data_IF_540833328442
#
_entry.id   IF_540833328442
#
_cell.length_a   1.000
_cell.length_b   1.000
_cell.length_c   1.000
_cell.angle_alpha   90.00
_cell.angle_beta   90.00
_cell.angle_gamma   90.00
#
_symmetry.space_group_name_H-M   'P 1'
#
loop_
_entity.id
_entity.type
_entity.pdbx_description
1 polymer ?
#
# COMPACT_ATOMS: atom_id res chain seq x y z
N UNK A 1 -8.47 0.99 -6.57
CA UNK A 1 -8.99 2.48 -6.73
C UNK A 1 -7.75 3.46 -7.16
N UNK A 2 -8.55 3.87 -8.50
CA UNK A 2 -7.57 4.67 -8.97
C UNK A 2 -8.03 5.91 -10.36
N UNK A 3 -7.68 7.05 -9.23
CA UNK A 3 -8.72 8.51 -9.99
C UNK A 3 -7.72 8.65 -11.53
N UNK A 4 -6.54 7.85 -11.69
CA UNK A 4 -6.24 8.50 -12.81
C UNK A 4 -6.74 7.46 -14.25
N UNK A 5 -7.72 6.52 -14.16
CA UNK A 5 -7.78 6.05 -15.22
C UNK A 5 -8.80 6.38 -15.54
N UNK A 6 -8.83 5.47 -16.78
CA UNK A 6 -10.73 5.97 -17.34
C UNK A 6 -11.76 5.29 -16.62
N UNK A 7 -11.78 3.95 -16.02
CA UNK A 7 -12.81 3.24 -15.31
C UNK A 7 -13.79 4.19 -14.57
N UNK A 8 -14.80 3.99 -14.87
CA UNK A 8 -15.94 5.22 -13.85
C UNK A 8 -15.88 4.74 -12.53
N UNK A 9 -15.71 5.73 -11.13
CA UNK A 9 -15.28 6.01 -10.26
C UNK A 9 -16.80 4.45 -9.34
N UNK A 10 -18.37 4.85 -9.74
CA UNK A 10 -19.20 4.20 -9.31
C UNK A 10 -18.77 2.28 -9.53
N UNK A 11 -17.66 1.88 -11.22
CA UNK A 11 -17.70 1.05 -11.15
C UNK A 11 -16.15 0.35 -10.41
N UNK A 12 -15.93 0.89 -10.31
CA UNK A 12 -14.34 1.09 -9.51
C UNK A 12 -14.87 1.11 -7.73
N UNK A 13 -15.68 1.75 -7.38
CA UNK A 13 -16.39 1.04 -5.68
C UNK A 13 -17.01 0.05 -5.94
N UNK A 14 -18.00 -0.21 -6.80
CA UNK A 14 -18.60 -1.60 -6.35
C UNK A 14 -17.79 -2.59 -7.03
N UNK A 15 -16.82 -2.91 -8.03
CA UNK A 15 -15.54 -4.08 -7.63
C UNK A 15 -14.97 -3.98 -6.26
N UNK A 16 -14.46 -2.84 -6.15
CA UNK A 16 -13.56 -2.68 -4.91
C UNK A 16 -14.39 -3.05 -3.39
N UNK A 17 -15.83 -2.49 -2.91
CA UNK A 17 -16.54 -3.21 -2.57
C UNK A 17 -16.79 -4.88 -2.13
N UNK A 18 -17.31 -5.18 -3.45
CA UNK A 18 -16.88 -6.69 -3.41
C UNK A 18 -15.79 -7.61 -3.20
N UNK A 19 -14.70 -6.77 -3.69
CA UNK A 19 -13.74 -7.65 -2.87
C UNK A 19 -13.25 -7.58 -1.41
N UNK A 20 -12.86 -6.45 -0.63
CA UNK A 20 -13.56 -6.16 0.78
C UNK A 20 -14.91 -7.43 1.21
N UNK A 21 -15.73 -7.70 0.84
CA UNK A 21 -16.74 -8.84 1.14
C UNK A 21 -16.13 -10.09 0.91
N UNK A 22 -15.75 -10.45 -0.37
CA UNK A 22 -15.08 -11.28 -0.37
C UNK A 22 -14.10 -11.68 0.57
N UNK A 23 -13.05 -10.82 0.85
CA UNK A 23 -11.93 -10.62 1.62
C UNK A 23 -12.27 -11.11 2.97
N UNK A 24 -13.19 -10.55 3.45
CA UNK A 24 -13.58 -10.99 5.16
C UNK A 24 -14.38 -12.09 4.85
N UNK A 25 -15.23 -12.89 4.05
CA UNK A 25 -16.06 -14.46 3.89
C UNK A 25 -14.64 -14.96 3.48
N UNK A 26 -13.72 -15.34 2.81
CA UNK A 26 -12.68 -15.66 2.98
C UNK A 26 -11.58 -15.90 3.91
N UNK A 27 -11.23 -15.23 4.51
CA UNK A 27 -10.74 -14.28 5.26
C UNK A 27 -9.16 -13.86 4.86
N UNK A 28 -9.07 -13.67 3.58
CA UNK A 28 -7.73 -13.21 3.44
C UNK A 28 -7.21 -12.22 3.14
N UNK A 29 -6.09 -11.66 3.17
CA UNK A 29 -5.82 -10.49 3.26
C UNK A 29 -6.18 -9.47 1.83
N UNK A 30 -6.08 -8.23 1.30
CA UNK A 30 -6.29 -7.53 0.97
C UNK A 30 -4.74 -6.82 0.07
N UNK A 31 -4.27 -7.22 -1.21
CA UNK A 31 -3.37 -6.98 -1.86
C UNK A 31 -3.84 -5.50 -2.58
N UNK A 32 -3.93 -4.10 -2.22
CA UNK A 32 -4.60 -2.83 -2.84
C UNK A 32 -3.55 -1.92 -3.61
N UNK A 33 -4.27 -1.51 -5.03
CA UNK A 33 -3.73 -1.07 -6.18
C UNK A 33 -4.45 0.59 -5.55
N UNK A 34 -3.62 1.54 -5.01
CA UNK A 34 -4.11 2.88 -4.80
C UNK A 34 -4.13 3.65 -5.21
N UNK A 35 -3.95 4.91 -6.19
CA UNK A 35 -3.75 6.15 -7.10
C UNK A 35 -4.56 7.23 -6.59
N UNK A 36 -4.22 8.01 -6.11
CA UNK A 36 -4.59 9.45 -5.35
C UNK A 36 -6.25 9.01 -4.88
N UNK A 37 -6.39 8.14 -4.08
CA UNK A 37 -7.69 7.21 -3.60
C UNK A 37 -7.76 6.84 -2.22
N UNK A 38 -6.38 7.00 -1.51
CA UNK A 38 -5.82 6.50 -0.46
C UNK A 38 -7.33 7.24 0.73
N UNK A 39 -7.56 8.39 1.23
CA UNK A 39 -8.45 8.47 1.73
C UNK A 39 -9.80 7.97 1.53
N UNK A 40 -10.15 7.91 0.03
CA UNK A 40 -11.69 7.03 0.33
C UNK A 40 -11.38 5.50 0.43
N UNK A 41 -10.41 5.11 -0.07
CA UNK A 41 -10.08 3.33 0.17
C UNK A 41 -9.97 3.23 1.62
N UNK A 42 -9.47 4.08 2.63
CA UNK A 42 -9.48 4.04 4.41
C UNK A 42 -11.18 4.42 4.85
N UNK A 43 -11.73 4.96 3.88
CA UNK A 43 -13.04 5.31 4.61
C UNK A 43 -14.17 4.16 3.93
N UNK A 44 -13.51 3.10 3.15
CA UNK A 44 -14.26 1.87 2.56
C UNK A 44 -13.65 1.47 3.95
N UNK A 45 -12.46 1.01 4.76
CA UNK A 45 -12.26 0.10 6.00
C UNK A 45 -12.79 0.14 6.80
N UNK A 46 -13.63 2.05 7.36
CA UNK A 46 -13.65 2.34 8.87
C UNK A 46 -15.52 1.79 8.68
N UNK A 47 -16.01 1.85 6.94
CA UNK A 47 -17.08 1.99 6.97
C UNK A 47 -18.05 0.45 7.35
N UNK A 48 -16.83 -0.22 6.62
CA UNK A 48 -17.54 -1.67 6.38
C UNK A 48 -17.00 -2.38 7.30
N UNK A 49 -16.04 -1.80 8.36
CA UNK A 49 -15.13 -2.17 9.68
C UNK A 49 -14.79 -3.52 8.62
N UNK A 50 -13.86 -3.32 7.88
CA UNK A 50 -13.09 -4.27 7.22
C UNK A 50 -11.96 -4.80 8.35
N UNK A 51 -12.02 -6.42 8.53
CA UNK A 51 -11.37 -6.69 9.93
C UNK A 51 -9.75 -7.33 8.87
N UNK A 52 -9.89 -7.86 7.89
CA UNK A 52 -8.60 -8.59 7.26
C UNK A 52 -7.21 -7.61 6.96
N UNK A 53 -6.15 -7.67 7.15
CA UNK A 53 -4.91 -7.06 6.70
C UNK A 53 -5.42 -6.47 5.26
N UNK A 54 -4.96 -5.20 5.23
CA UNK A 54 -5.17 -4.57 4.29
C UNK A 54 -3.52 -4.49 3.88
N UNK A 55 -2.79 -4.80 2.54
CA UNK A 55 -1.67 -3.99 2.44
C UNK A 55 -1.85 -3.41 1.13
N UNK A 56 -1.06 -1.92 0.74
CA UNK A 56 -1.23 -1.19 0.03
C UNK A 56 -0.01 -1.85 -0.73
N UNK A 57 0.02 -1.70 -2.42
CA UNK A 57 1.18 -2.41 -3.04
C UNK A 57 1.62 -0.98 -3.62
N UNK A 58 2.74 -0.96 -4.12
CA UNK A 58 3.56 0.22 -4.90
C UNK A 58 3.70 1.56 -4.37
N UNK A 59 3.72 1.27 -3.04
CA UNK A 59 3.93 2.59 -2.22
C UNK A 59 4.93 3.44 -2.19
N UNK A 60 4.69 4.93 -2.55
CA UNK A 60 5.45 5.67 -3.65
C UNK A 60 5.36 6.81 -2.85
N UNK A 61 4.49 7.64 -1.81
CA UNK A 61 3.86 8.49 -1.06
C UNK A 61 4.68 8.94 0.22
N UNK A 62 4.23 10.15 0.45
CA UNK A 62 4.98 11.07 1.83
C UNK A 62 4.65 10.14 3.16
N UNK A 63 5.19 10.71 3.51
CA UNK A 63 5.66 10.30 5.24
C UNK A 63 3.78 10.41 5.38
N UNK A 64 3.12 11.68 5.48
CA UNK A 64 1.75 12.03 5.91
C UNK A 64 0.59 10.70 5.29
N UNK A 65 0.89 10.36 4.24
CA UNK A 65 -0.16 9.50 3.87
C UNK A 65 0.47 8.32 4.10
N UNK A 66 1.62 7.83 4.48
CA UNK A 66 2.03 6.94 5.43
C UNK A 66 1.79 6.60 6.33
N UNK A 67 1.20 7.35 7.28
CA UNK A 67 0.92 7.55 8.92
C UNK A 67 -0.85 7.07 8.79
N UNK A 68 -1.35 8.34 7.31
CA UNK A 68 -2.75 7.79 8.06
C UNK A 68 -2.89 6.14 7.28
N UNK A 69 -2.29 5.82 6.62
CA UNK A 69 -2.30 4.15 6.35
C UNK A 69 -1.83 3.26 7.44
N UNK A 70 -1.01 3.29 8.07
CA UNK A 70 -0.75 2.27 9.17
C UNK A 70 -1.52 3.08 10.51
N UNK A 71 -1.78 4.15 10.87
CA UNK A 71 -3.04 4.09 11.75
C UNK A 71 -4.13 4.08 11.32
N UNK A 72 -4.61 3.22 10.59
CA UNK A 72 -5.88 2.85 10.17
C UNK A 72 -5.30 1.21 9.91
N UNK A 73 -4.21 0.38 10.52
CA UNK A 73 -4.23 -1.24 10.71
C UNK A 73 -3.60 -1.42 9.42
N UNK A 74 -3.31 -0.62 8.90
CA UNK A 74 -3.05 -1.36 6.70
C UNK A 74 -1.16 -1.37 7.32
N UNK A 75 -1.06 -2.01 6.12
CA UNK A 75 0.45 -2.29 5.63
C UNK A 75 1.06 -1.39 4.18
N UNK A 76 2.18 -1.15 4.27
CA UNK A 76 2.89 -0.47 3.23
C UNK A 76 3.68 -1.41 2.81
N UNK A 77 4.05 -1.60 1.10
CA UNK A 77 4.85 -2.20 0.42
C UNK A 77 5.31 -1.82 -0.67
N UNK A 78 7.19 -1.71 -0.53
CA UNK A 78 7.67 -0.58 -0.64
C UNK A 78 8.90 -1.67 -1.88
N UNK A 79 8.93 -0.54 -3.51
CA UNK A 79 9.89 -1.19 -3.84
C UNK A 79 10.97 -0.55 -4.75
N UNK A 80 10.45 -0.20 -6.11
CA UNK A 80 11.72 0.33 -6.50
C UNK A 80 11.93 1.75 -6.51
N UNK A 81 10.92 2.38 -5.27
CA UNK A 81 10.77 3.80 -4.88
C UNK A 81 11.82 3.79 -4.20
N UNK A 82 12.03 3.10 -3.07
CA UNK A 82 13.79 3.36 -2.54
C UNK A 82 14.68 3.36 -3.29
N UNK A 83 14.84 3.18 -4.72
CA UNK A 83 16.07 3.48 -5.42
C UNK A 83 16.50 4.87 -6.18
N UNK A 84 15.10 5.60 -5.89
CA UNK A 84 15.18 6.98 -6.02
C UNK A 84 15.68 8.16 -5.73
N UNK A 85 16.45 8.66 -5.56
CA UNK A 85 17.25 9.73 -5.13
C UNK A 85 16.53 10.96 -4.48
N UNK A 86 16.88 11.12 -3.28
CA UNK A 86 15.33 11.90 -2.74
C UNK A 86 13.88 12.36 -2.58
N UNK A 87 13.78 10.34 -3.03
CA UNK A 87 12.45 10.30 -2.64
C UNK A 87 11.89 9.84 -1.35
N UNK A 88 10.55 10.76 -0.74
CA UNK A 88 10.25 10.15 0.04
C UNK A 88 9.81 8.96 0.82
N UNK A 89 10.14 7.63 -0.02
CA UNK A 89 10.40 6.45 0.03
C UNK A 89 10.95 6.28 1.16
N UNK A 90 12.56 6.87 1.38
CA UNK A 90 13.72 6.55 2.15
C UNK A 90 13.22 6.72 3.56
N UNK A 91 13.02 7.72 3.79
CA UNK A 91 12.35 8.46 4.88
C UNK A 91 10.86 7.54 5.22
N UNK A 92 10.08 7.19 4.63
CA UNK A 92 8.96 6.43 4.92
C UNK A 92 9.06 5.13 5.43
N UNK A 93 10.15 4.42 4.73
CA UNK A 93 10.78 3.08 5.09
C UNK A 93 11.54 3.11 6.74
N UNK A 94 12.35 3.88 7.28
CA UNK A 94 13.15 4.31 8.37
C UNK A 94 12.19 4.90 9.04
N UNK A 95 11.14 4.97 9.01
CA UNK A 95 10.07 5.27 10.09
C UNK A 95 8.89 4.45 10.39
N UNK A 96 8.62 3.64 9.52
CA UNK A 96 7.67 2.40 9.49
C UNK A 96 7.91 1.78 10.34
N UNK A 97 7.01 0.74 11.43
CA UNK A 97 7.10 -0.58 12.59
C UNK A 97 7.91 -1.35 11.53
N UNK A 98 8.39 -2.34 12.36
CA UNK A 98 9.12 -3.28 11.32
C UNK A 98 8.24 -4.72 10.86
N UNK A 99 7.39 -4.66 11.81
CA UNK A 99 6.03 -5.27 11.48
C UNK A 99 4.70 -4.91 10.44
N UNK A 100 5.00 -4.14 9.61
CA UNK A 100 3.98 -3.21 9.21
C UNK A 100 4.47 -2.97 7.87
N UNK A 101 5.39 -3.20 6.80
CA UNK A 101 5.91 -2.88 5.90
C UNK A 101 6.05 -4.39 5.20
N UNK A 102 6.24 -4.20 4.02
CA UNK A 102 6.80 -5.20 3.12
C UNK A 102 7.70 -4.64 1.90
N UNK A 103 8.42 -5.86 1.15
CA UNK A 103 9.68 -5.54 0.58
C UNK A 103 8.56 -6.04 -1.18
N UNK A 104 8.94 -5.28 -2.38
CA UNK A 104 8.38 -5.80 -3.30
C UNK A 104 8.93 -5.26 -4.56
N UNK A 105 8.86 -6.11 -5.63
CA UNK A 105 9.77 -5.77 -6.96
C UNK A 105 8.53 -4.80 -7.85
N UNK A 106 6.95 -5.27 -8.10
CA UNK A 106 6.14 -5.12 -9.13
C UNK A 106 6.82 -5.28 -10.51
N UNK A 107 6.62 -4.55 -11.09
CA UNK A 107 7.10 -4.61 -12.31
C UNK A 107 8.58 -4.12 -12.89
N UNK A 108 9.55 -4.08 -11.85
CA UNK A 108 11.01 -2.80 -11.52
C UNK A 108 11.73 -4.38 -12.21
N UNK A 109 13.08 -3.54 -12.73
CA UNK A 109 13.94 -4.41 -13.25
C UNK A 109 14.93 -4.83 -11.84
N UNK A 110 14.94 -4.27 -10.71
CA UNK A 110 15.56 -4.76 -9.53
C UNK A 110 14.72 -6.12 -9.13
N UNK A 111 15.98 -6.71 -8.58
CA UNK A 111 15.71 -8.18 -7.85
C UNK A 111 15.21 -7.99 -6.13
N UNK A 112 14.45 -8.83 -6.14
CA UNK A 112 14.12 -9.01 -4.53
C UNK A 112 15.28 -8.97 -3.88
N UNK A 113 16.39 -9.13 -3.99
CA UNK A 113 17.48 -9.27 -3.17
C UNK A 113 18.03 -7.54 -2.92
N UNK A 114 18.12 -7.00 -4.34
CA UNK A 114 18.45 -5.90 -4.38
C UNK A 114 17.64 -4.96 -3.79
N UNK A 115 16.40 -4.82 -3.67
CA UNK A 115 15.44 -4.76 -3.10
C UNK A 115 15.63 -4.64 -1.38
N UNK A 116 15.63 -5.87 -0.80
CA UNK A 116 16.49 -5.61 0.82
C UNK A 116 17.48 -5.54 1.35
N UNK A 117 18.42 -5.46 0.37
CA UNK A 117 19.79 -5.02 0.44
C UNK A 117 19.68 -3.41 0.49
N UNK A 118 18.56 -3.18 -0.48
CA UNK A 118 18.88 -1.32 -0.68
C UNK A 118 18.02 -1.19 1.17
N UNK A 119 16.94 -1.78 1.34
CA UNK A 119 15.98 -1.55 2.30
C UNK A 119 16.96 -1.64 3.95
N UNK A 120 17.76 -2.57 4.18
CA UNK A 120 18.81 -3.03 4.71
C UNK A 120 19.86 -1.31 5.09
N UNK A 121 20.06 -1.14 4.08
CA UNK A 121 20.81 -0.37 4.13
C UNK A 121 20.27 1.31 4.50
N UNK A 122 18.71 1.26 4.26
CA UNK A 122 18.37 2.23 4.70
C UNK A 122 17.87 2.20 6.09
N UNK A 123 17.85 1.40 7.01
CA UNK A 123 17.15 0.76 8.12
C UNK A 123 18.13 0.52 9.50
N UNK A 124 19.24 0.36 9.11
CA UNK A 124 20.71 0.35 9.65
C UNK A 124 20.26 -1.38 10.37
#
# INVERSE_FOLDING_TARGET
>A
MDKVCSTPWPLQNASFTYCIELSERVKKPLIIHCVRAHAEVLQLKKVLKARQPWIFHGFDKNLATAQMILNAGAFLSLGSSLFRENHPSAEVLSMVPRNQFFLETDISAWTIHQVYERAAKLRG
#
